data_IF_713394719896
#
_entry.id   IF_713394719896
#
_cell.length_a   1.000
_cell.length_b   1.000
_cell.length_c   1.000
_cell.angle_alpha   90.00
_cell.angle_beta   90.00
_cell.angle_gamma   90.00
#
_symmetry.space_group_name_H-M   'P 1'
#
loop_
_entity.id
_entity.type
_entity.pdbx_description
1 polymer ?
#
# COMPACT_ATOMS: atom_id res chain seq x y z
N UNK A 1 37.28 17.19 -5.48
CA UNK A 1 38.56 17.29 -6.27
C UNK A 1 39.62 18.43 -5.07
N UNK A 2 40.12 17.97 -4.71
CA UNK A 2 41.28 19.11 -3.97
C UNK A 2 42.09 20.00 -4.68
N UNK A 3 42.23 21.04 -4.74
CA UNK A 3 43.39 21.41 -5.57
C UNK A 3 44.15 21.77 -4.40
N UNK A 4 45.54 21.44 -4.88
CA UNK A 4 47.03 21.29 -4.36
C UNK A 4 47.73 23.15 -4.95
N UNK A 5 47.99 23.38 -4.04
CA UNK A 5 48.55 24.85 -4.74
C UNK A 5 50.30 25.00 -4.07
N UNK A 6 51.17 25.32 -4.50
CA UNK A 6 52.70 25.46 -3.61
C UNK A 6 53.20 26.69 -4.26
N UNK A 7 53.62 27.59 -3.64
CA UNK A 7 53.85 29.28 -3.78
C UNK A 7 52.98 29.51 -4.41
N UNK A 8 51.55 29.58 -4.38
CA UNK A 8 50.39 29.91 -5.08
C UNK A 8 50.15 29.85 -6.78
N UNK A 9 50.68 28.88 -6.64
CA UNK A 9 50.94 28.01 -8.17
C UNK A 9 50.31 26.78 -7.69
N UNK A 10 48.98 26.95 -8.92
CA UNK A 10 48.24 25.58 -9.07
C UNK A 10 48.72 24.03 -9.71
N UNK A 11 49.08 23.08 -8.98
CA UNK A 11 49.83 22.18 -9.53
C UNK A 11 49.13 21.12 -9.93
N UNK A 12 49.09 21.57 -12.06
CA UNK A 12 48.93 20.51 -12.43
C UNK A 12 49.32 18.84 -12.68
N UNK A 13 48.60 18.28 -12.31
CA UNK A 13 49.51 16.73 -11.81
C UNK A 13 49.14 16.54 -13.14
N UNK A 14 48.37 16.52 -14.23
CA UNK A 14 48.58 15.72 -15.47
C UNK A 14 50.16 16.00 -16.22
N UNK A 15 51.14 17.22 -16.05
CA UNK A 15 51.51 17.83 -16.79
C UNK A 15 53.11 17.23 -16.10
N UNK A 16 53.17 16.53 -15.01
CA UNK A 16 54.12 16.44 -14.33
C UNK A 16 55.11 15.23 -15.08
N UNK A 17 56.42 15.85 -14.53
CA UNK A 17 57.44 14.63 -15.80
C UNK A 17 57.55 13.39 -14.51
N UNK A 18 57.38 13.26 -13.75
CA UNK A 18 57.58 11.89 -12.97
C UNK A 18 55.90 11.56 -12.26
N UNK A 19 55.27 10.57 -12.89
CA UNK A 19 53.94 10.44 -12.28
C UNK A 19 54.65 9.44 -11.32
N UNK A 20 55.28 9.50 -9.98
CA UNK A 20 55.53 8.86 -8.97
C UNK A 20 55.04 8.63 -7.52
N UNK A 21 54.23 7.22 -7.74
CA UNK A 21 53.28 7.18 -6.43
C UNK A 21 51.97 7.81 -6.80
N UNK A 22 51.85 8.84 -7.89
CA UNK A 22 50.54 8.72 -8.07
C UNK A 22 49.37 7.66 -8.26
N UNK A 23 48.39 7.59 -7.92
CA UNK A 23 47.31 6.53 -7.77
C UNK A 23 46.41 7.72 -9.03
N UNK A 24 46.11 7.15 -9.81
CA UNK A 24 44.47 7.64 -10.59
C UNK A 24 43.67 7.40 -9.07
N UNK A 25 42.80 8.48 -9.04
CA UNK A 25 41.73 8.32 -8.31
C UNK A 25 41.13 7.21 -9.13
N UNK A 26 39.71 6.55 -8.50
CA UNK A 26 38.87 5.41 -9.03
C UNK A 26 38.87 6.24 -10.20
N UNK A 27 39.07 5.79 -11.42
CA UNK A 27 38.53 6.06 -12.68
C UNK A 27 36.82 5.76 -13.00
N UNK A 28 36.63 4.54 -11.83
CA UNK A 28 35.22 3.90 -12.45
C UNK A 28 34.47 4.75 -11.83
N UNK A 29 33.12 5.24 -11.76
CA UNK A 29 32.10 6.09 -10.91
C UNK A 29 31.80 4.91 -10.03
N UNK A 30 32.40 4.64 -8.82
CA UNK A 30 31.82 3.29 -8.00
C UNK A 30 30.31 4.30 -7.66
N UNK A 31 29.35 3.09 -8.25
CA UNK A 31 28.33 2.83 -8.25
C UNK A 31 27.55 2.74 -6.74
N UNK A 32 27.05 3.43 -6.14
CA UNK A 32 26.61 3.49 -4.59
C UNK A 32 25.63 2.47 -4.41
N UNK A 33 25.20 2.34 -5.61
CA UNK A 33 23.96 1.35 -5.51
C UNK A 33 24.25 -0.51 -5.55
N UNK A 34 25.64 -0.60 -6.10
CA UNK A 34 26.04 -2.17 -6.28
C UNK A 34 26.19 -2.79 -4.99
N UNK A 35 25.26 -3.91 -5.13
CA UNK A 35 25.20 -4.48 -4.25
C UNK A 35 23.63 -3.96 -3.07
N UNK A 36 23.48 -3.21 -3.00
CA UNK A 36 22.81 -2.42 -1.94
C UNK A 36 20.97 -3.18 -2.45
N UNK A 37 20.71 -3.91 -1.15
CA UNK A 37 19.10 -4.21 -0.99
C UNK A 37 18.59 -3.39 -0.42
N UNK A 38 17.42 -3.03 -1.52
CA UNK A 38 16.33 -1.86 -0.89
C UNK A 38 15.12 -2.22 -0.66
N UNK A 39 15.66 -3.82 -0.50
CA UNK A 39 14.01 -4.46 -0.11
C UNK A 39 12.99 -4.42 -0.65
N UNK A 40 11.79 -3.54 -0.22
CA UNK A 40 10.35 -3.05 -0.82
C UNK A 40 10.64 -1.79 -1.47
N UNK A 41 11.75 -1.55 -2.02
CA UNK A 41 12.07 -0.11 -2.79
C UNK A 41 13.14 -0.06 -3.78
N UNK A 42 13.81 0.98 -4.51
CA UNK A 42 14.65 1.41 -5.31
C UNK A 42 15.86 1.83 -4.59
N UNK A 43 17.15 1.34 -5.07
CA UNK A 43 17.95 1.91 -4.59
C UNK A 43 18.24 3.80 -5.51
N UNK A 44 18.64 4.70 -5.28
CA UNK A 44 19.25 6.01 -5.89
C UNK A 44 20.17 6.53 -5.30
N UNK A 45 21.10 6.58 -6.05
CA UNK A 45 22.30 7.30 -6.12
C UNK A 45 22.20 9.25 -5.52
N UNK A 46 22.82 9.55 -4.27
CA UNK A 46 22.46 10.68 -3.83
C UNK A 46 23.88 11.32 -3.32
N UNK A 47 24.77 12.14 -4.14
CA UNK A 47 25.86 12.66 -3.24
C UNK A 47 26.03 13.53 -2.74
N UNK A 48 24.88 13.70 -2.30
CA UNK A 48 24.88 14.65 -0.76
C UNK A 48 24.74 13.94 0.77
N UNK A 49 24.68 12.64 0.26
CA UNK A 49 24.56 11.94 1.80
C UNK A 49 25.93 11.38 1.74
N UNK A 50 26.52 10.81 2.96
CA UNK A 50 27.76 10.19 3.06
C UNK A 50 28.06 9.02 2.51
N UNK A 51 26.73 7.87 2.05
CA UNK A 51 26.73 6.78 1.35
C UNK A 51 26.53 6.65 0.55
N UNK A 52 26.56 8.13 -0.34
CA UNK A 52 25.80 8.12 -2.01
C UNK A 52 25.00 7.61 -2.44
N UNK A 53 23.85 6.82 -1.77
CA UNK A 53 23.18 6.50 -1.94
C UNK A 53 21.94 6.76 -1.31
N UNK A 54 20.29 6.30 -1.26
CA UNK A 54 19.08 6.12 -0.57
C UNK A 54 18.32 5.33 -1.03
N UNK A 55 17.41 4.58 -0.61
CA UNK A 55 16.82 3.83 -1.10
C UNK A 55 15.21 4.39 -0.77
N UNK A 56 14.70 4.46 -2.46
CA UNK A 56 13.29 5.22 -2.41
C UNK A 56 12.42 4.33 -2.36
N UNK A 57 11.46 3.85 -1.27
CA UNK A 57 10.25 3.43 -0.33
C UNK A 57 9.72 2.96 -1.28
N UNK A 58 8.75 1.99 -1.70
CA UNK A 58 7.19 1.61 -2.22
C UNK A 58 6.35 2.23 -1.54
N UNK A 59 4.91 2.40 -1.63
CA UNK A 59 4.28 3.20 -0.80
C UNK A 59 3.48 1.77 0.69
N UNK A 60 3.72 2.24 1.85
CA UNK A 60 3.18 1.41 2.84
C UNK A 60 4.64 0.87 3.22
N UNK A 61 5.94 0.90 2.64
CA UNK A 61 7.48 0.63 3.67
C UNK A 61 8.07 1.87 3.79
N UNK A 62 9.22 1.64 5.01
CA UNK A 62 9.70 2.63 5.65
C UNK A 62 11.60 1.94 5.93
N UNK A 63 12.28 2.58 6.62
CA UNK A 63 13.61 2.54 6.95
C UNK A 63 14.29 2.16 5.69
N UNK A 64 15.46 2.26 6.66
CA UNK A 64 17.08 2.54 5.65
C UNK A 64 16.97 1.91 4.28
N UNK A 65 16.68 0.51 3.87
CA UNK A 65 16.51 -0.61 2.97
C UNK A 65 14.97 -0.91 3.13
N UNK A 66 13.86 -0.11 3.34
CA UNK A 66 12.51 -0.42 3.32
C UNK A 66 12.25 -1.49 3.43
N UNK A 67 12.79 -2.29 4.71
CA UNK A 67 12.57 -3.74 4.96
C UNK A 67 11.66 -3.01 6.31
N UNK A 68 11.43 -2.31 6.96
CA UNK A 68 10.06 -2.26 7.82
C UNK A 68 8.17 -1.93 6.85
N UNK A 69 6.88 -2.48 6.78
CA UNK A 69 6.25 -1.92 6.86
C UNK A 69 5.12 -1.29 7.67
N UNK A 70 5.15 -0.21 7.33
CA UNK A 70 4.30 0.71 7.75
C UNK A 70 2.70 0.82 7.94
N UNK A 71 2.36 0.73 9.59
CA UNK A 71 1.39 0.68 10.00
C UNK A 71 0.50 1.49 8.87
N UNK A 72 -0.82 1.00 8.41
CA UNK A 72 -1.50 2.10 7.55
C UNK A 72 -2.65 1.21 7.39
N UNK A 73 -4.00 1.78 7.90
CA UNK A 73 -5.54 1.46 8.51
C UNK A 73 -6.33 2.61 7.27
N UNK A 74 -6.68 2.59 6.34
CA UNK A 74 -7.34 3.10 5.33
C UNK A 74 -8.96 2.24 5.90
N UNK A 75 -9.94 3.68 4.60
CA UNK A 75 -11.13 3.83 4.94
C UNK A 75 -11.32 4.01 3.31
N UNK A 76 -11.39 2.99 2.60
CA UNK A 76 -11.29 2.95 1.02
C UNK A 76 -12.39 2.98 0.53
N UNK A 77 -13.46 4.30 -0.53
CA UNK A 77 -14.43 4.42 -0.77
C UNK A 77 -14.61 3.37 -1.86
N UNK A 78 -15.77 2.60 -1.87
CA UNK A 78 -15.97 1.87 -3.17
C UNK A 78 -17.43 2.28 -3.35
N UNK A 79 -17.71 2.09 -4.56
CA UNK A 79 -19.23 2.11 -5.19
C UNK A 79 -19.65 0.79 -5.76
N UNK A 80 -20.06 -0.08 -5.55
CA UNK A 80 -20.77 -1.36 -6.01
C UNK A 80 -22.26 -1.49 -5.79
N UNK A 81 -22.98 -2.14 -5.99
CA UNK A 81 -24.30 -2.93 -5.84
C UNK A 81 -23.91 -4.05 -4.56
N UNK A 82 -25.03 -4.05 -3.51
CA UNK A 82 -25.14 -4.53 -2.46
C UNK A 82 -25.51 -5.97 -3.12
N UNK A 83 -25.20 -7.16 -2.70
CA UNK A 83 -25.57 -8.34 -3.21
C UNK A 83 -25.67 -9.77 -1.69
N UNK A 84 -26.97 -10.19 -1.83
CA UNK A 84 -27.68 -10.90 -0.37
C UNK A 84 -28.43 -12.20 -1.42
N UNK A 85 -27.68 -13.45 -0.96
CA UNK A 85 -27.79 -13.96 -2.35
C UNK A 85 -28.06 -13.61 -3.52
N UNK A 86 -29.87 -14.40 -4.05
CA UNK A 86 -30.31 -13.45 -5.49
C UNK A 86 -30.85 -12.23 -5.09
N UNK A 87 -30.70 -11.39 -4.51
CA UNK A 87 -30.87 -10.17 -4.08
C UNK A 87 -30.28 -9.30 -4.27
N UNK A 88 -30.26 -8.37 -5.64
CA UNK A 88 -29.06 -7.43 -5.85
C UNK A 88 -29.88 -5.90 -5.15
N UNK A 89 -28.98 -4.66 -4.50
CA UNK A 89 -29.44 -3.55 -4.46
C UNK A 89 -30.01 -2.80 -6.05
N UNK A 90 -30.88 -2.22 -5.81
CA UNK A 90 -31.59 -1.35 -6.86
C UNK A 90 -30.67 -0.32 -7.54
N UNK A 91 -29.88 0.38 -6.77
CA UNK A 91 -29.13 0.92 -6.60
C UNK A 91 -27.42 0.41 -6.45
N UNK A 92 -26.25 1.49 -6.74
CA UNK A 92 -25.27 1.54 -6.44
C UNK A 92 -25.10 1.95 -4.61
N UNK A 93 -23.97 1.62 -3.85
CA UNK A 93 -24.07 2.02 -3.46
C UNK A 93 -22.83 2.31 -2.71
N UNK A 94 -22.42 3.83 -2.12
CA UNK A 94 -21.42 4.40 -1.76
C UNK A 94 -21.00 3.80 -0.07
N UNK A 95 -20.04 3.37 -0.03
CA UNK A 95 -19.95 2.10 0.95
C UNK A 95 -18.05 2.63 1.35
N UNK A 96 -17.78 1.62 2.19
CA UNK A 96 -15.99 1.66 2.05
C UNK A 96 -15.71 0.76 2.62
N UNK A 97 -14.54 0.27 2.29
CA UNK A 97 -14.03 -1.26 2.76
C UNK A 97 -12.68 -0.89 3.34
N UNK A 98 -11.89 -1.46 4.59
CA UNK A 98 -11.42 -1.03 5.55
C UNK A 98 -9.74 -1.77 5.32
N UNK A 99 -8.85 -1.53 4.65
CA UNK A 99 -7.43 -2.39 4.09
C UNK A 99 -6.30 -1.48 4.66
N UNK A 100 -5.42 -2.49 4.92
CA UNK A 100 -3.87 -1.84 5.54
C UNK A 100 -3.54 -3.24 6.38
N UNK A 101 -2.37 -2.41 7.26
CA UNK A 101 -1.21 -3.43 7.90
C UNK A 101 -1.69 -2.75 8.95
N UNK A 102 -1.93 -3.69 10.17
CA UNK A 102 -1.98 -3.14 11.61
C UNK A 102 -1.07 -3.95 12.09
N UNK A 103 0.52 -4.07 11.89
CA UNK A 103 1.50 -4.76 12.70
C UNK A 103 1.57 -6.17 12.47
N UNK A 104 2.23 -6.53 13.43
CA UNK A 104 2.20 -8.38 13.47
C UNK A 104 1.42 -8.72 14.50
N UNK A 105 1.00 -9.59 14.89
CA UNK A 105 0.03 -10.33 15.61
C UNK A 105 -1.44 -10.34 15.29
N UNK A 106 -2.35 -10.25 15.84
CA UNK A 106 -3.94 -10.41 15.80
C UNK A 106 -4.39 -9.37 15.32
N UNK A 107 -3.97 -7.87 15.58
CA UNK A 107 -4.66 -6.83 14.78
C UNK A 107 -4.77 -6.70 13.20
N UNK A 108 -6.29 -5.58 13.26
CA UNK A 108 -5.95 -6.22 11.59
C UNK A 108 -7.05 -4.30 11.65
N UNK A 109 -6.96 -4.18 10.63
CA UNK A 109 -7.70 -3.12 10.05
C UNK A 109 -8.68 -3.54 9.83
N UNK A 110 -9.75 -2.95 10.83
CA UNK A 110 -11.28 -3.03 11.10
C UNK A 110 -12.29 -1.99 10.61
N UNK A 111 -13.17 -1.79 10.57
CA UNK A 111 -14.56 -1.20 10.85
C UNK A 111 -14.99 -0.74 11.92
N UNK A 112 -14.15 -0.14 13.12
CA UNK A 112 -14.79 0.16 14.27
C UNK A 112 -15.92 1.06 15.00
N UNK A 113 -16.74 2.13 13.25
CA UNK A 113 -17.51 2.71 12.99
C UNK A 113 -18.37 2.79 12.25
N UNK A 114 -19.05 2.46 12.40
CA UNK A 114 -20.47 2.33 10.97
C UNK A 114 -21.63 2.92 11.44
N UNK A 115 -22.61 2.82 10.12
CA UNK A 115 -23.92 3.70 10.40
C UNK A 115 -25.08 2.74 9.38
N UNK A 116 -25.75 2.79 9.92
CA UNK A 116 -27.24 1.85 9.70
C UNK A 116 -27.55 2.60 8.24
N UNK A 117 -27.55 1.89 6.87
CA UNK A 117 -28.61 2.42 5.64
C UNK A 117 -29.12 1.64 5.15
N UNK A 118 -30.52 1.61 4.96
CA UNK A 118 -31.60 0.97 4.19
C UNK A 118 -31.45 1.10 2.84
N UNK A 119 -31.31 0.00 1.77
CA UNK A 119 -31.41 -0.52 0.97
C UNK A 119 -32.62 -1.32 0.30
N UNK A 120 -33.18 -0.66 -0.98
CA UNK A 120 -33.93 -1.14 -1.55
C UNK A 120 -33.66 -2.37 -1.97
N UNK A 121 -33.58 -3.61 -2.16
CA UNK A 121 -33.64 -4.85 -3.02
C UNK A 121 -34.06 -5.41 -4.43
N UNK A 122 -33.78 -5.81 -5.17
CA UNK A 122 -34.76 -6.15 -6.17
C UNK A 122 -33.88 -8.20 -6.04
N UNK A 123 -34.63 -9.19 -6.06
CA UNK A 123 -34.38 -10.48 -5.66
C UNK A 123 -35.10 -11.15 -7.55
N UNK A 124 -34.36 -12.12 -7.74
CA UNK A 124 -34.47 -13.07 -8.99
C UNK A 124 -35.10 -13.77 -8.68
N UNK A 125 -35.12 -14.94 -7.72
CA UNK A 125 -36.33 -15.74 -7.36
C UNK A 125 -37.31 -15.67 -6.88
N UNK A 126 -38.34 -15.92 -7.61
CA UNK A 126 -39.77 -15.45 -7.28
C UNK A 126 -40.88 -16.02 -6.16
N UNK A 127 -40.23 -17.55 -5.49
CA UNK A 127 -41.13 -18.25 -4.81
C UNK A 127 -39.86 -18.86 -3.72
N UNK A 128 -39.28 -17.76 -2.44
CA UNK A 128 -39.12 -19.16 -1.06
C UNK A 128 -39.92 -18.44 -0.60
N UNK A 129 -40.87 -19.67 0.07
CA UNK A 129 -41.86 -19.53 1.13
C UNK A 129 -41.78 -18.53 2.21
N UNK A 130 -40.48 -18.08 2.50
CA UNK A 130 -40.15 -17.16 3.55
C UNK A 130 -40.46 -15.55 3.16
N UNK A 131 -40.76 -15.04 2.06
CA UNK A 131 -40.99 -13.76 1.17
C UNK A 131 -42.11 -13.64 1.71
N UNK A 132 -42.23 -12.31 2.46
CA UNK A 132 -44.31 -11.54 2.53
C UNK A 132 -44.08 -10.43 1.83
N UNK A 133 -43.04 -10.41 0.39
CA UNK A 133 -42.97 -8.86 -0.03
C UNK A 133 -43.84 -9.04 -0.84
N UNK A 134 -44.16 -7.65 -1.54
CA UNK A 134 -44.99 -7.32 -2.86
C UNK A 134 -43.88 -7.27 -4.28
N UNK A 135 -44.88 -8.36 -4.77
CA UNK A 135 -44.20 -8.49 -6.27
C UNK A 135 -44.55 -7.12 -7.07
N UNK A 136 -43.95 -6.84 -7.28
CA UNK A 136 -44.14 -5.62 -8.29
C UNK A 136 -42.93 -5.43 -9.78
N UNK A 137 -44.16 -5.44 -11.02
CA UNK A 137 -43.23 -6.26 -12.31
C UNK A 137 -42.89 -7.59 -12.59
N UNK A 138 -43.10 -8.71 -11.70
CA UNK A 138 -42.53 -9.92 -11.59
C UNK A 138 -41.44 -10.20 -10.60
N UNK A 139 -40.99 -8.87 -10.27
CA UNK A 139 -39.60 -9.36 -9.01
C UNK A 139 -39.98 -8.87 -7.68
N UNK A 140 -39.48 -9.94 -6.86
CA UNK A 140 -39.56 -9.75 -5.50
C UNK A 140 -39.22 -8.14 -4.85
N UNK A 141 -39.56 -7.41 -3.80
CA UNK A 141 -38.61 -6.14 -3.34
C UNK A 141 -38.71 -6.79 -1.77
N UNK A 142 -37.54 -6.45 -1.59
CA UNK A 142 -36.89 -6.75 -0.31
C UNK A 142 -36.21 -5.36 0.28
N UNK A 143 -36.43 -4.88 1.22
CA UNK A 143 -35.58 -4.01 2.17
C UNK A 143 -34.54 -4.51 3.41
N UNK A 144 -33.37 -4.17 3.45
CA UNK A 144 -32.56 -4.62 3.76
C UNK A 144 -32.24 -3.22 4.75
N UNK A 145 -30.94 -3.43 6.00
CA UNK A 145 -30.68 -2.16 6.45
C UNK A 145 -29.07 -3.07 6.69
N UNK A 146 -27.96 -2.08 5.89
CA UNK A 146 -26.58 -2.39 6.04
C UNK A 146 -25.53 -1.57 7.13
N UNK A 147 -25.08 -2.08 7.38
CA UNK A 147 -23.87 -1.09 7.72
C UNK A 147 -22.49 -0.77 6.94
N UNK A 148 -22.77 1.06 7.00
CA UNK A 148 -21.74 1.30 6.36
C UNK A 148 -20.38 1.73 7.26
N UNK A 149 -19.93 1.35 6.39
CA UNK A 149 -18.22 1.88 7.46
C UNK A 149 -18.10 2.97 6.70
N UNK A 150 -17.69 3.75 8.41
CA UNK A 150 -17.59 5.15 8.68
C UNK A 150 -15.98 5.48 9.18
N UNK A 151 -15.51 4.81 9.95
CA UNK A 151 -13.99 4.70 10.41
C UNK A 151 -13.31 3.68 10.46
N UNK A 152 -12.57 3.56 9.94
CA UNK A 152 -11.33 2.10 10.08
C UNK A 152 -10.17 2.66 10.81
N UNK A 153 -10.19 1.21 11.60
CA UNK A 153 -8.79 1.56 12.56
C UNK A 153 -7.95 0.06 12.68
N UNK A 154 -6.95 0.41 13.21
CA UNK A 154 -6.40 -1.15 14.14
C UNK A 154 -6.79 -1.60 15.30
N UNK A 155 -7.59 -2.90 15.41
CA UNK A 155 -8.33 -3.21 16.47
C UNK A 155 -7.72 -4.54 16.29
N UNK A 156 -7.92 -5.09 17.36
CA UNK A 156 -7.71 -7.09 17.88
C UNK A 156 -8.70 -7.35 17.86
N UNK A 157 -9.91 -7.03 17.46
CA UNK A 157 -11.57 -7.48 17.47
C UNK A 157 -11.66 -7.78 16.29
N UNK A 158 -10.73 -8.74 15.25
CA UNK A 158 -11.16 -9.26 14.16
C UNK A 158 -12.36 -9.62 13.77
N UNK A 159 -13.32 -8.53 13.03
CA UNK A 159 -14.48 -9.92 12.70
C UNK A 159 -14.07 -9.93 11.61
N UNK A 160 -13.60 -11.99 12.28
CA UNK A 160 -13.70 -12.58 10.89
C UNK A 160 -14.85 -12.99 10.44
N UNK A 161 -15.46 -12.21 9.68
CA UNK A 161 -16.85 -12.86 8.68
C UNK A 161 -15.99 -14.12 7.82
N UNK A 162 -16.53 -15.03 8.03
CA UNK A 162 -16.37 -16.25 6.99
C UNK A 162 -16.53 -16.20 5.76
N UNK A 163 -15.36 -15.55 5.67
CA UNK A 163 -14.93 -16.06 3.78
C UNK A 163 -13.84 -16.45 3.18
N UNK A 164 -13.92 -17.95 3.76
CA UNK A 164 -12.59 -18.73 3.07
C UNK A 164 -12.06 -18.28 1.97
N UNK A 165 -10.92 -17.86 2.05
CA UNK A 165 -9.73 -18.54 1.02
C UNK A 165 -9.63 -17.52 -0.41
N UNK A 166 -8.68 -17.17 -0.87
CA UNK A 166 -7.69 -17.78 -1.05
C UNK A 166 -6.74 -16.33 -1.48
N UNK A 167 -5.64 -15.98 -0.59
CA UNK A 167 -4.50 -14.62 -0.90
C UNK A 167 -2.88 -15.82 -0.86
N UNK A 168 -3.07 -16.31 -1.66
CA UNK A 168 -1.43 -17.35 -1.80
C UNK A 168 -0.48 -15.83 -1.91
N UNK A 169 0.45 -16.10 -0.75
CA UNK A 169 1.71 -15.57 -0.54
C UNK A 169 2.52 -16.74 -1.07
N UNK A 170 2.79 -16.72 -2.42
CA UNK A 170 3.67 -17.35 -2.98
C UNK A 170 5.13 -16.51 -2.45
N UNK A 171 6.17 -17.58 -2.40
CA UNK A 171 7.59 -17.32 -1.80
C UNK A 171 8.15 -16.04 -1.63
#
# INVERSE_FOLDING_TARGET
MSNLFINNVAVDFEQSVEKKWILPGCADAVDPCAGVNCGRGNCQTNKTLTEGFHCQCEQGYSGKFCQQRVISCNKEKVQRYYVDGECRSQSMIRTAECVGYCGTGENCCSAVKTKRRRLKMTCYSGDTVQYHGQKKNGFCRKTIMVAIVRKCECSGSCSHSLYSSTVSVDP
#
